data_IF_133563960258
#
_entry.id   IF_133563960258
#
_cell.length_a   1.000
_cell.length_b   1.000
_cell.length_c   1.000
_cell.angle_alpha   90.00
_cell.angle_beta   90.00
_cell.angle_gamma   90.00
#
_symmetry.space_group_name_H-M   'P 1'
#
loop_
_entity.id
_entity.type
_entity.pdbx_description
1 polymer ?
#
# COMPACT_ATOMS: atom_id res chain seq x y z
N UNK A 1 21.89 5.60 7.40
CA UNK A 1 21.21 5.37 9.03
C UNK A 1 20.99 4.29 9.59
N UNK A 2 21.16 3.44 10.27
CA UNK A 2 20.59 2.59 10.78
C UNK A 2 19.28 2.29 11.57
N UNK A 3 18.42 1.52 11.44
CA UNK A 3 17.29 1.64 12.49
C UNK A 3 17.15 1.67 14.04
N UNK A 4 18.58 1.73 14.72
CA UNK A 4 18.85 1.57 15.55
C UNK A 4 18.96 3.25 16.32
N UNK A 5 19.78 3.75 15.28
CA UNK A 5 19.61 5.67 15.72
C UNK A 5 18.68 6.49 15.46
N UNK A 6 17.35 5.81 15.34
CA UNK A 6 16.27 6.69 14.89
C UNK A 6 15.64 7.16 16.38
N UNK A 7 14.81 8.45 17.02
CA UNK A 7 14.87 8.59 18.20
C UNK A 7 13.08 8.20 17.56
N UNK A 8 12.76 7.37 19.50
CA UNK A 8 11.71 6.54 19.76
C UNK A 8 11.10 7.24 20.74
N UNK A 9 9.56 7.37 20.25
CA UNK A 9 8.74 6.20 19.44
C UNK A 9 8.89 6.97 17.73
N UNK A 10 9.19 5.98 16.93
CA UNK A 10 8.81 5.66 15.38
C UNK A 10 8.24 4.36 15.20
N UNK A 11 7.28 4.86 14.14
CA UNK A 11 6.46 4.01 13.38
C UNK A 11 7.53 3.74 11.71
N UNK A 12 7.95 2.32 11.74
CA UNK A 12 8.72 1.66 10.61
C UNK A 12 8.25 0.57 9.94
N UNK A 13 8.64 0.74 8.81
CA UNK A 13 7.97 -0.60 8.10
C UNK A 13 9.27 -0.71 6.95
N UNK A 14 9.32 -2.16 6.67
CA UNK A 14 10.48 -2.64 5.53
C UNK A 14 9.69 -2.62 4.58
N UNK A 15 10.25 -1.94 3.24
CA UNK A 15 9.66 -1.94 1.69
C UNK A 15 10.02 -3.30 0.94
N UNK A 16 10.99 -4.19 1.61
CA UNK A 16 10.89 -5.15 0.58
C UNK A 16 9.69 -6.12 1.16
N UNK A 17 9.50 -5.98 2.58
CA UNK A 17 8.09 -6.43 3.18
C UNK A 17 6.53 -6.04 2.69
N UNK A 18 6.72 -5.09 2.06
CA UNK A 18 5.60 -4.17 1.53
C UNK A 18 5.37 -4.53 0.09
N UNK A 19 6.84 -4.28 -0.47
CA UNK A 19 6.68 -4.50 -1.83
C UNK A 19 5.86 -6.06 -2.26
N UNK A 20 6.80 -6.99 -1.52
CA UNK A 20 6.76 -8.90 -1.69
C UNK A 20 5.08 -8.95 -1.46
N UNK A 21 4.09 -8.48 -0.47
CA UNK A 21 3.36 -8.85 -0.04
C UNK A 21 2.30 -7.80 -0.86
N UNK A 22 2.61 -6.93 -1.49
CA UNK A 22 1.55 -6.31 -2.68
C UNK A 22 1.53 -7.38 -3.47
N UNK A 23 2.80 -7.60 -4.54
CA UNK A 23 3.23 -8.43 -5.57
C UNK A 23 2.25 -10.06 -5.50
N UNK A 24 2.49 -10.21 -3.71
CA UNK A 24 1.68 -11.53 -3.87
C UNK A 24 0.12 -11.60 -3.85
N UNK A 25 -0.44 -10.58 -3.54
CA UNK A 25 -2.13 -10.29 -3.10
C UNK A 25 -2.11 -9.57 -4.69
N UNK A 26 -1.61 -9.17 -5.54
CA UNK A 26 -1.87 -9.37 -7.07
C UNK A 26 -1.93 -9.92 -7.71
N UNK A 27 -0.66 -11.01 -7.61
CA UNK A 27 -0.92 -12.43 -8.42
C UNK A 27 -1.86 -13.21 -7.91
N UNK A 28 -2.27 -13.22 -7.00
CA UNK A 28 -3.52 -13.87 -6.64
C UNK A 28 -4.29 -13.61 -7.01
N UNK A 29 -4.82 -12.40 -7.13
CA UNK A 29 -5.88 -11.49 -8.07
C UNK A 29 -6.01 -12.13 -9.50
N UNK A 30 -4.93 -11.91 -9.86
CA UNK A 30 -4.71 -11.94 -11.51
C UNK A 30 -4.84 -13.58 -12.05
N UNK A 31 -4.25 -14.58 -10.94
CA UNK A 31 -4.24 -16.23 -11.25
C UNK A 31 -5.89 -16.51 -11.19
N UNK A 32 -6.69 -15.55 -10.34
CA UNK A 32 -8.11 -15.63 -10.18
C UNK A 32 -8.89 -15.39 -10.74
N UNK A 33 -8.50 -14.38 -11.77
CA UNK A 33 -9.32 -13.31 -12.74
C UNK A 33 -10.48 -11.94 -11.95
N UNK A 34 -9.97 -12.19 -10.63
CA UNK A 34 -10.36 -10.83 -10.60
C UNK A 34 -9.90 -9.66 -10.14
N UNK A 35 -10.38 -8.42 -10.48
CA UNK A 35 -10.05 -7.40 -10.28
C UNK A 35 -9.61 -6.81 -8.78
N UNK A 36 -8.20 -6.61 -8.12
CA UNK A 36 -7.41 -5.69 -6.94
C UNK A 36 -8.15 -4.34 -7.07
N UNK A 37 -8.80 -3.90 -5.39
CA UNK A 37 -8.79 -2.84 -5.58
C UNK A 37 -8.67 -2.51 -3.62
N UNK A 38 -7.22 -1.98 -3.55
CA UNK A 38 -6.72 -2.76 -1.99
C UNK A 38 -7.67 -0.92 -1.21
N UNK A 39 -7.99 -1.40 -0.21
CA UNK A 39 -8.05 -0.51 0.75
C UNK A 39 -6.96 0.32 1.33
N UNK A 40 -7.13 1.64 1.07
CA UNK A 40 -6.06 2.68 1.96
C UNK A 40 -5.83 2.54 3.48
N UNK A 41 -7.12 2.20 3.91
CA UNK A 41 -7.11 3.02 5.07
C UNK A 41 -6.15 2.38 6.32
N UNK A 42 -5.08 1.11 5.98
CA UNK A 42 -4.29 1.19 6.95
C UNK A 42 -3.26 1.77 6.70
N UNK A 43 -2.95 2.17 6.05
CA UNK A 43 -1.31 2.86 5.75
C UNK A 43 -1.67 4.54 5.17
N UNK A 44 -2.73 5.16 4.73
CA UNK A 44 -3.18 6.41 4.01
C UNK A 44 -1.90 7.22 3.74
N UNK A 45 -1.19 6.34 3.27
CA UNK A 45 0.27 7.02 2.31
C UNK A 45 0.02 6.47 1.43
N UNK A 46 -0.19 7.98 0.34
CA UNK A 46 -0.17 7.78 -1.33
C UNK A 46 1.16 6.91 -2.39
N UNK A 47 2.16 7.33 -1.93
CA UNK A 47 3.30 6.17 -2.33
C UNK A 47 2.83 4.72 -2.17
N UNK A 48 2.13 4.36 -0.72
CA UNK A 48 1.99 2.84 -1.16
C UNK A 48 1.00 2.61 -1.71
N UNK A 49 -0.28 2.91 -2.02
CA UNK A 49 -1.11 3.54 -3.23
C UNK A 49 -0.56 3.02 -4.32
N UNK A 50 0.15 4.18 -4.76
CA UNK A 50 0.73 4.06 -5.95
C UNK A 50 1.91 2.78 -6.44
N UNK A 51 2.87 2.23 -5.67
CA UNK A 51 2.64 1.21 -5.80
C UNK A 51 1.98 -0.54 -6.30
N UNK A 52 1.12 0.14 -5.08
CA UNK A 52 -0.56 -1.23 -5.71
C UNK A 52 -0.94 -0.85 -6.86
N UNK A 53 -0.92 0.63 -7.33
CA UNK A 53 -1.64 0.77 -8.96
C UNK A 53 -0.37 0.15 -9.67
N UNK A 54 0.70 0.71 -9.66
CA UNK A 54 2.10 -0.28 -10.28
C UNK A 54 2.49 -1.22 -10.38
N UNK A 55 1.58 -1.86 -9.29
CA UNK A 55 1.78 -3.85 -9.36
C UNK A 55 0.52 -4.00 -10.16
N UNK A 56 -0.78 -3.85 -10.63
CA UNK A 56 -1.91 -3.68 -11.36
C UNK A 56 -3.02 -3.67 -10.74
N UNK A 57 -3.44 -2.90 -9.90
CA UNK A 57 -4.20 -2.77 -9.15
C UNK A 57 -5.11 -2.13 -9.92
N UNK A 58 -6.57 -2.38 -9.76
CA UNK A 58 -7.33 -1.50 -10.51
C UNK A 58 -8.43 -0.51 -9.82
N UNK A 59 -7.52 0.45 -8.62
CA UNK A 59 -7.84 1.90 -8.69
C UNK A 59 -7.47 1.42 -6.80
N UNK A 60 -8.15 2.66 -6.31
CA UNK A 60 -8.32 1.95 -4.42
C UNK A 60 -9.80 2.58 -3.89
N UNK A 61 -9.16 1.98 -2.66
CA UNK A 61 -10.80 2.51 -1.54
C UNK A 61 -10.38 2.92 -0.53
N UNK A 62 -11.07 4.14 -0.67
CA UNK A 62 -10.67 4.76 0.92
C UNK A 62 -12.17 4.89 1.89
N UNK A 63 -11.88 5.40 2.67
CA UNK A 63 -13.21 4.98 4.42
C UNK A 63 -13.74 6.51 3.92
N UNK A 64 -12.99 7.77 3.93
CA UNK A 64 -13.64 8.87 4.07
C UNK A 64 -13.13 9.52 2.77
N UNK A 65 -13.62 10.85 2.74
CA UNK A 65 -13.44 11.56 1.74
C UNK A 65 -12.09 12.37 1.65
N UNK A 66 -12.30 13.09 2.99
CA UNK A 66 -10.45 13.49 3.05
C UNK A 66 -8.97 12.75 2.85
N UNK A 67 -9.71 11.17 3.24
CA UNK A 67 -8.24 10.21 2.48
C UNK A 67 -8.20 10.25 0.98
N UNK A 68 -9.90 10.58 0.15
CA UNK A 68 -9.91 10.53 -1.12
C UNK A 68 -9.04 11.93 -1.84
N UNK A 69 -9.23 12.50 -1.11
CA UNK A 69 -8.57 14.08 -1.42
C UNK A 69 -7.33 14.21 -1.51
N UNK A 70 -6.45 13.51 -0.36
CA UNK A 70 -5.23 13.05 -0.35
C UNK A 70 -4.53 12.21 -1.24
N UNK A 71 -5.47 11.41 -1.79
CA UNK A 71 -4.96 10.37 -2.66
C UNK A 71 -4.97 10.66 -4.35
N UNK A 72 -5.88 12.16 -4.51
CA UNK A 72 -5.70 12.26 -5.54
C UNK A 72 -4.83 12.94 -6.74
#
# INVERSE_FOLDING_TARGET
>A
MRLADLETPVLTADLETIERNVHRMQAYCDKHGVALRPHIKTHKVPELARIQLEAGAVGITCQKLGEAEVMA
#
